data_IF_691495037768
#
_entry.id   IF_691495037768
#
_cell.length_a   1.000
_cell.length_b   1.000
_cell.length_c   1.000
_cell.angle_alpha   90.00
_cell.angle_beta   90.00
_cell.angle_gamma   90.00
#
_symmetry.space_group_name_H-M   'P 1'
#
loop_
_entity.id
_entity.type
_entity.pdbx_description
1 polymer ?
#
# COMPACT_ATOMS: atom_id res chain seq x y z
N UNK A 1 14.98 -22.59 -11.69
CA UNK A 1 14.04 -21.48 -11.31
C UNK A 1 13.56 -20.55 -11.95
N UNK A 2 12.19 -20.62 -13.14
CA UNK A 2 11.73 -19.80 -13.83
C UNK A 2 11.31 -18.28 -13.59
N UNK A 3 12.06 -17.50 -13.35
CA UNK A 3 11.22 -16.42 -13.45
C UNK A 3 9.85 -16.16 -14.53
N UNK A 4 8.73 -16.52 -13.47
CA UNK A 4 7.58 -16.15 -14.25
C UNK A 4 7.41 -14.31 -14.33
N UNK A 5 6.98 -14.37 -15.40
CA UNK A 5 6.62 -13.30 -16.29
C UNK A 5 5.76 -12.27 -14.67
N UNK A 6 6.01 -11.45 -14.09
CA UNK A 6 4.93 -10.88 -13.10
C UNK A 6 3.90 -10.67 -13.60
N UNK A 7 2.54 -11.46 -13.13
CA UNK A 7 1.47 -11.30 -13.48
C UNK A 7 0.88 -9.66 -13.37
N UNK A 8 -0.08 -9.30 -14.09
CA UNK A 8 -0.40 -7.67 -14.64
C UNK A 8 -1.09 -7.12 -13.30
N UNK A 9 -1.19 -7.85 -12.17
CA UNK A 9 -1.92 -7.58 -11.37
C UNK A 9 -0.56 -7.58 -9.79
N UNK A 10 0.61 -7.92 -9.95
CA UNK A 10 1.37 -7.54 -9.04
C UNK A 10 2.82 -6.33 -8.66
N UNK A 11 1.79 -5.24 -8.87
CA UNK A 11 2.99 -4.45 -8.58
C UNK A 11 3.24 -3.85 -7.48
N UNK A 12 2.47 -4.63 -6.05
CA UNK A 12 3.09 -3.93 -5.02
C UNK A 12 3.25 -5.34 -4.15
N UNK A 13 3.89 -5.40 -3.38
CA UNK A 13 4.13 -6.30 -2.58
C UNK A 13 4.04 -6.30 -1.21
N UNK A 14 2.73 -5.71 0.04
CA UNK A 14 2.58 -5.37 0.86
C UNK A 14 2.30 -7.12 1.88
N UNK A 15 2.28 -7.13 3.10
CA UNK A 15 1.89 -7.71 4.48
C UNK A 15 0.18 -7.13 4.59
N UNK A 16 -0.71 -8.02 4.74
CA UNK A 16 -1.90 -7.98 5.10
C UNK A 16 -2.18 -6.83 6.15
N UNK A 17 -1.14 -6.83 7.19
CA UNK A 17 -0.97 -5.66 8.09
C UNK A 17 -1.04 -4.59 7.84
N UNK A 18 -0.36 -4.52 6.54
CA UNK A 18 0.45 -2.82 5.86
C UNK A 18 -0.86 -2.59 4.81
N UNK A 19 -1.52 -3.86 4.79
CA UNK A 19 -2.37 -3.34 3.70
C UNK A 19 -3.67 -2.37 4.47
N UNK A 20 -4.11 -3.43 5.75
CA UNK A 20 -4.83 -2.94 6.42
C UNK A 20 -4.71 -1.55 7.16
N UNK A 21 -3.35 -1.34 7.69
CA UNK A 21 -3.15 0.23 8.16
C UNK A 21 -3.57 1.16 7.05
N UNK A 22 -3.27 0.83 5.45
CA UNK A 22 -3.18 1.68 4.48
C UNK A 22 -4.48 2.27 4.00
N UNK A 23 -5.38 1.19 4.23
CA UNK A 23 -6.54 1.00 3.37
C UNK A 23 -7.75 2.16 4.00
N UNK A 24 -7.66 2.38 5.48
CA UNK A 24 -8.37 3.80 5.80
C UNK A 24 -7.90 5.26 5.06
N UNK A 25 -6.57 4.96 4.52
CA UNK A 25 -6.26 6.59 3.97
C UNK A 25 -5.54 7.15 4.52
N UNK A 26 -5.07 6.91 5.82
CA UNK A 26 -4.22 7.37 7.23
C UNK A 26 -2.95 7.18 7.16
N UNK A 27 -2.47 5.94 6.99
CA UNK A 27 -1.42 5.44 6.58
C UNK A 27 -0.90 5.65 5.59
N UNK A 28 0.16 6.38 5.13
CA UNK A 28 0.79 6.55 3.78
C UNK A 28 1.53 5.35 3.20
N UNK A 29 1.20 4.94 2.46
CA UNK A 29 2.08 3.70 1.35
C UNK A 29 3.74 4.14 1.15
N UNK A 30 3.42 5.18 0.94
CA UNK A 30 5.43 5.97 0.84
C UNK A 30 6.29 6.12 2.33
N UNK A 31 5.29 6.32 3.67
CA UNK A 31 6.31 5.49 4.88
C UNK A 31 6.38 4.11 5.14
N UNK A 32 5.40 3.20 4.69
CA UNK A 32 5.52 1.88 4.85
C UNK A 32 6.71 1.53 3.67
N UNK A 33 6.98 1.84 2.51
CA UNK A 33 8.31 1.47 1.77
C UNK A 33 9.52 2.20 2.39
N UNK A 34 9.04 3.45 3.00
CA UNK A 34 10.77 4.15 3.73
C UNK A 34 10.72 2.86 4.38
N UNK A 35 9.78 2.63 5.60
CA UNK A 35 10.39 1.63 6.41
C UNK A 35 10.78 0.32 5.97
N UNK A 36 10.66 0.00 4.90
CA UNK A 36 11.02 -1.38 4.11
C UNK A 36 10.29 -2.45 4.36
N UNK A 37 8.93 -2.23 4.10
CA UNK A 37 7.71 -2.71 4.58
C UNK A 37 6.88 -3.25 3.46
N UNK A 38 6.68 -2.16 2.17
CA UNK A 38 6.52 -2.55 0.94
C UNK A 38 7.34 -2.12 -0.28
N UNK A 39 7.23 -3.32 -1.23
CA UNK A 39 8.42 -3.21 -2.23
C UNK A 39 7.67 -3.12 -3.20
N UNK A 40 8.10 -2.03 -3.94
CA UNK A 40 7.76 -1.69 -5.80
C UNK A 40 8.28 -3.01 -6.39
N UNK A 41 7.59 -3.67 -7.41
CA UNK A 41 7.94 -4.39 -8.12
C UNK A 41 7.57 -4.02 -9.98
N UNK A 42 7.20 -2.86 -10.23
CA UNK A 42 6.97 -2.37 -11.46
C UNK A 42 6.99 -0.62 -11.05
N UNK A 43 8.39 -0.04 -11.60
CA UNK A 43 8.62 1.35 -11.27
C UNK A 43 7.10 2.15 -11.95
N UNK A 44 6.97 2.96 -10.11
CA UNK A 44 5.88 3.80 -10.45
C UNK A 44 4.70 3.31 -10.02
N UNK A 45 4.25 2.26 -9.40
CA UNK A 45 3.26 1.90 -9.27
C UNK A 45 3.11 2.14 -7.30
N UNK A 46 4.31 2.30 -6.90
CA UNK A 46 3.74 2.82 -5.47
C UNK A 46 3.34 4.40 -5.37
N UNK A 47 3.61 5.17 -6.25
CA UNK A 47 3.34 6.42 -6.79
C UNK A 47 1.83 6.32 -7.14
N UNK A 48 1.36 5.35 -8.11
CA UNK A 48 -0.19 5.58 -8.24
C UNK A 48 -0.69 4.95 -7.47
N UNK A 49 -0.20 3.56 -6.39
CA UNK A 49 -1.14 3.56 -5.39
C UNK A 49 -1.01 4.40 -4.14
N UNK A 50 -0.01 4.75 -4.14
CA UNK A 50 -0.12 6.13 -2.73
C UNK A 50 -1.14 7.23 -3.03
N UNK A 51 -1.36 7.52 -4.43
CA UNK A 51 -2.42 8.31 -4.73
C UNK A 51 -4.03 7.30 -4.54
N UNK A 52 -3.86 6.98 -5.20
CA UNK A 52 -5.46 5.82 -5.14
C UNK A 52 -5.82 5.67 -3.43
N UNK A 53 -4.96 5.28 -2.59
CA UNK A 53 -4.99 5.06 -0.97
C UNK A 53 -4.66 6.44 -0.19
N UNK A 54 -4.22 7.27 -0.89
CA UNK A 54 -4.11 8.95 0.12
C UNK A 54 -5.59 9.23 0.63
N UNK A 55 -6.12 9.44 1.29
CA UNK A 55 -7.38 10.36 2.34
C UNK A 55 -6.76 11.84 2.53
N UNK A 56 -7.56 12.74 2.13
CA UNK A 56 -6.80 14.27 3.19
C UNK A 56 -8.70 13.88 4.05
N UNK A 57 -9.11 12.77 3.86
CA UNK A 57 -9.71 12.97 5.22
C UNK A 57 -9.76 11.83 6.32
N UNK A 58 -9.49 12.24 7.78
CA UNK A 58 -8.97 11.50 8.25
C UNK A 58 -9.91 10.29 8.71
N UNK A 59 -9.01 9.19 8.68
CA UNK A 59 -9.88 7.99 9.10
C UNK A 59 -10.94 8.09 10.28
N UNK A 60 -11.98 7.71 9.82
CA UNK A 60 -13.43 7.64 11.01
C UNK A 60 -13.19 6.47 12.11
N UNK A 61 -13.07 6.83 13.24
CA UNK A 61 -13.28 5.41 14.53
C UNK A 61 -14.34 6.04 15.29
N UNK A 62 -15.30 5.10 15.50
CA UNK A 62 -16.23 5.03 16.15
C UNK A 62 -15.61 4.87 17.30
N UNK A 63 -16.23 6.18 18.31
CA UNK A 63 -15.99 6.22 19.41
C UNK A 63 -17.31 5.58 19.87
N UNK A 64 -17.18 4.94 21.11
CA UNK A 64 -18.25 4.39 22.15
C UNK A 64 -19.07 3.29 21.18
N UNK A 65 -18.48 2.08 21.58
CA UNK A 65 -19.42 0.86 20.88
C UNK A 65 -19.20 -0.04 22.71
#
# INVERSE_FOLDING_TARGET
MRHQPGHPWQYLVPDIRDLGAAYPGDTRLTELAAAGRVRDQCPGALARAATAFGSDIAAWIPHDI
#
